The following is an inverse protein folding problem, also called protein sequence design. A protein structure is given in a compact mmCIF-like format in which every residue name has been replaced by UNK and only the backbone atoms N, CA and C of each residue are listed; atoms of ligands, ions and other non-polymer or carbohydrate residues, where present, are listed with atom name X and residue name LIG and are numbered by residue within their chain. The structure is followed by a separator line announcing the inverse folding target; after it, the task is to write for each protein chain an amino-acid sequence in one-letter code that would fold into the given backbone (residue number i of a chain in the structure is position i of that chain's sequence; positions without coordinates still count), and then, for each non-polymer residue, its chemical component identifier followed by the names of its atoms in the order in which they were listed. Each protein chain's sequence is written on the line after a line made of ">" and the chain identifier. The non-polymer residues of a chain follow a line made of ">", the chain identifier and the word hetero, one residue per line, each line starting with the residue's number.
data_IF_769448445612
#
_entry.id   IF_769448445612
#
_cell.length_a   1.000
_cell.length_b   1.000
_cell.length_c   1.000
_cell.angle_alpha   90.00
_cell.angle_beta   90.00
_cell.angle_gamma   90.00
#
_symmetry.space_group_name_H-M   'P 1'
#
loop_
_entity.id
_entity.type
_entity.pdbx_description
1 polymer ?
#
# COMPACT_ATOMS: atom_id res chain seq x y z
N UNK A 1 -15.76 -5.69 -19.81
CA UNK A 1 -15.15 -6.16 -18.50
C UNK A 1 -13.50 -5.92 -18.71
N UNK A 2 -12.86 -5.30 -17.95
CA UNK A 2 -11.48 -5.28 -18.17
C UNK A 2 -10.77 -6.40 -17.92
N UNK A 3 -9.30 -6.49 -18.56
CA UNK A 3 -8.63 -7.84 -18.79
C UNK A 3 -8.54 -8.03 -17.35
N UNK A 4 -8.15 -7.26 -16.45
CA UNK A 4 -7.85 -7.04 -15.04
C UNK A 4 -9.16 -7.63 -14.06
N UNK A 5 -9.79 -7.16 -14.63
CA UNK A 5 -11.12 -7.63 -13.53
C UNK A 5 -11.58 -9.28 -13.72
N UNK A 6 -11.40 -9.31 -15.30
CA UNK A 6 -11.16 -10.84 -15.20
C UNK A 6 -10.10 -11.47 -14.60
N UNK A 7 -9.06 -11.21 -14.69
CA UNK A 7 -8.12 -12.08 -13.23
C UNK A 7 -7.81 -12.06 -12.37
N UNK A 8 -8.65 -11.09 -11.57
CA UNK A 8 -9.13 -11.07 -10.30
C UNK A 8 -10.13 -11.51 -10.19
N UNK A 9 -11.30 -11.92 -11.03
CA UNK A 9 -12.12 -13.17 -11.07
C UNK A 9 -11.77 -14.58 -10.58
N UNK A 10 -10.67 -15.12 -11.86
CA UNK A 10 -9.92 -15.83 -11.83
C UNK A 10 -9.33 -16.20 -10.66
N UNK A 11 -8.79 -15.16 -10.20
CA UNK A 11 -7.67 -15.47 -8.90
C UNK A 11 -8.64 -15.09 -7.63
N UNK A 12 -10.00 -14.87 -7.54
CA UNK A 12 -11.10 -15.47 -6.34
C UNK A 12 -11.19 -16.45 -6.55
N UNK A 13 -11.72 -16.83 -8.17
CA UNK A 13 -11.92 -18.50 -8.05
C UNK A 13 -10.86 -19.04 -7.49
N UNK A 14 -9.92 -18.80 -8.21
CA UNK A 14 -8.63 -20.19 -7.83
C UNK A 14 -8.32 -20.17 -6.75
N UNK A 15 -8.44 -19.29 -5.57
CA UNK A 15 -8.52 -18.74 -4.38
C UNK A 15 -10.01 -19.75 -3.48
N UNK A 16 -10.99 -19.79 -3.67
CA UNK A 16 -12.11 -20.76 -3.90
C UNK A 16 -11.63 -22.56 -4.02
N UNK A 17 -10.93 -22.21 -4.86
CA UNK A 17 -10.23 -23.64 -5.46
C UNK A 17 -9.56 -24.37 -4.33
N UNK A 18 -8.97 -23.47 -4.05
CA UNK A 18 -8.11 -23.58 -2.61
C UNK A 18 -8.43 -23.86 -1.49
N UNK A 19 -9.55 -22.85 -1.05
CA UNK A 19 -9.92 -23.07 0.21
C UNK A 19 -10.86 -24.25 0.21
N UNK A 20 -11.49 -25.18 -0.83
CA UNK A 20 -12.45 -25.52 -0.74
C UNK A 20 -12.26 -27.27 -1.19
N UNK A 21 -10.70 -27.40 -1.84
CA UNK A 21 -10.29 -28.41 -2.14
C UNK A 21 -8.97 -28.88 -0.61
N UNK A 22 -9.42 -29.84 -0.03
CA UNK A 22 -8.80 -30.77 1.22
C UNK A 22 -7.43 -31.52 0.81
N UNK A 23 -7.19 -31.47 -0.66
CA UNK A 23 -6.01 -32.70 -0.88
C UNK A 23 -4.91 -32.02 -2.05
N UNK A 24 -4.48 -31.00 -1.59
CA UNK A 24 -3.27 -30.77 -2.17
C UNK A 24 -2.50 -29.88 -1.51
N UNK A 25 -1.90 -30.18 -0.30
CA UNK A 25 -1.06 -29.57 0.88
C UNK A 25 0.32 -30.28 0.56
N UNK A 26 0.92 -30.78 -0.19
CA UNK A 26 2.28 -31.65 -0.40
C UNK A 26 3.02 -30.72 0.07
N UNK A 27 3.21 -29.32 0.07
CA UNK A 27 4.16 -28.76 0.19
C UNK A 27 4.06 -27.70 1.27
N UNK A 28 4.46 -28.07 2.85
CA UNK A 28 3.80 -27.27 4.21
C UNK A 28 4.51 -25.94 4.09
N UNK A 29 5.65 -25.55 3.40
CA UNK A 29 6.31 -24.12 3.25
C UNK A 29 5.54 -23.24 2.28
N UNK A 30 5.02 -23.87 1.04
CA UNK A 30 3.74 -22.74 0.26
C UNK A 30 2.46 -22.46 1.24
N UNK A 31 2.06 -22.92 2.17
CA UNK A 31 1.27 -23.20 3.26
C UNK A 31 1.58 -22.10 4.03
N UNK A 32 2.55 -22.36 4.43
CA UNK A 32 3.35 -21.39 5.55
C UNK A 32 3.52 -20.20 4.88
N UNK A 33 4.00 -20.21 4.37
CA UNK A 33 4.57 -18.75 3.40
C UNK A 33 3.09 -17.78 2.98
N UNK A 34 2.09 -18.38 2.14
CA UNK A 34 0.68 -18.13 1.90
C UNK A 34 -0.03 -17.43 3.41
N UNK A 35 -0.09 -18.27 4.28
CA UNK A 35 -0.17 -17.70 5.49
C UNK A 35 0.22 -16.67 6.18
N UNK A 36 1.41 -16.21 5.94
CA UNK A 36 2.27 -15.18 6.04
C UNK A 36 2.28 -14.10 5.36
N UNK A 37 1.84 -13.79 3.61
CA UNK A 37 1.78 -13.41 3.26
C UNK A 37 -0.03 -12.54 3.42
N UNK A 38 -0.86 -13.36 3.60
CA UNK A 38 -1.75 -13.12 3.54
C UNK A 38 -1.83 -12.27 5.11
N UNK A 39 -1.49 -12.70 6.11
CA UNK A 39 -1.30 -11.70 7.21
C UNK A 39 -1.05 -10.56 7.49
N UNK A 40 0.38 -10.62 6.27
CA UNK A 40 1.15 -9.26 6.23
C UNK A 40 0.39 -8.38 5.52
N UNK A 41 -0.41 -8.22 4.64
CA UNK A 41 -1.13 -8.08 3.88
C UNK A 41 -2.71 -7.20 4.54
N UNK A 42 -3.10 -8.25 5.11
CA UNK A 42 -4.01 -7.94 6.23
C UNK A 42 -3.73 -6.73 7.20
N UNK A 43 -2.62 -6.88 8.02
CA UNK A 43 -1.89 -6.00 8.63
C UNK A 43 -1.59 -4.67 8.32
N UNK A 44 -1.00 -4.78 7.35
CA UNK A 44 -1.03 -3.46 6.38
C UNK A 44 -2.59 -2.63 5.91
N UNK A 45 -2.96 -2.96 5.31
CA UNK A 45 -4.39 -2.73 4.73
C UNK A 45 -5.54 -2.48 5.76
N UNK A 46 -5.00 -3.12 7.64
CA UNK A 46 -5.56 -2.34 8.69
C UNK A 46 -5.12 -0.87 8.57
N UNK A 47 -4.18 -0.88 8.52
CA UNK A 47 -3.19 0.88 9.19
C UNK A 47 -3.92 1.49 7.46
N UNK A 48 -4.04 0.98 6.23
CA UNK A 48 -4.46 1.93 5.03
C UNK A 48 -5.80 2.39 5.37
N UNK A 49 -6.53 1.34 5.61
CA UNK A 49 -8.15 1.62 6.17
C UNK A 49 -8.47 2.62 7.07
N UNK A 50 -7.71 2.54 8.15
CA UNK A 50 -7.78 3.34 9.17
C UNK A 50 -7.38 4.99 9.06
N UNK A 51 -6.50 4.93 7.91
CA UNK A 51 -6.20 6.20 7.45
C UNK A 51 -6.40 6.83 5.69
N UNK A 52 -8.25 6.13 5.60
CA UNK A 52 -8.60 6.07 4.49
C UNK A 52 -8.00 6.54 3.53
N UNK A 53 -6.78 5.61 3.34
CA UNK A 53 -5.66 5.35 2.12
C UNK A 53 -6.30 4.03 0.93
N UNK A 54 -6.05 3.83 0.08
CA UNK A 54 -5.92 2.99 -0.87
C UNK A 54 -5.60 1.37 -0.39
N UNK A 55 -6.00 0.26 -0.07
CA UNK A 55 -5.52 -0.75 -0.13
C UNK A 55 -3.75 -1.23 -0.74
N UNK A 56 -3.25 -2.25 -0.61
CA UNK A 56 -2.29 -2.54 -1.34
C UNK A 56 -2.63 -4.45 -1.25
N UNK A 57 -1.89 -5.11 -2.14
CA UNK A 57 -1.79 -6.66 -2.68
C UNK A 57 -0.43 -6.84 -2.18
N UNK A 58 -0.21 -7.83 -1.98
CA UNK A 58 1.37 -8.78 -1.50
C UNK A 58 1.40 -10.09 -2.45
N UNK A 59 2.22 -10.43 -2.97
CA UNK A 59 2.40 -11.74 -3.75
C UNK A 59 3.79 -12.01 -4.26
N UNK A 60 3.90 -13.73 -3.98
CA UNK A 60 4.79 -14.00 -4.44
C UNK A 60 4.57 -15.79 -4.99
N UNK A 61 5.23 -15.86 -6.06
CA UNK A 61 5.09 -17.38 -6.80
C UNK A 61 6.63 -18.10 -7.29
N UNK A 62 7.77 -16.52 -6.49
CA UNK A 62 9.42 -16.75 -7.34
C UNK A 62 9.74 -17.93 -6.08
N UNK A 63 9.45 -17.55 -4.97
CA UNK A 63 10.42 -18.63 -3.74
C UNK A 63 9.22 -18.59 -2.77
N UNK A 64 9.95 -19.10 -1.61
CA UNK A 64 8.90 -19.18 -0.40
C UNK A 64 9.32 -18.12 0.85
N UNK A 65 9.62 -16.46 -0.11
CA UNK A 65 10.41 -15.68 0.88
C UNK A 65 8.64 -15.30 1.67
N UNK A 66 8.84 -15.34 2.87
CA UNK A 66 7.32 -14.67 4.14
C UNK A 66 7.91 -13.29 4.01
N UNK A 67 7.15 -12.83 4.68
CA UNK A 67 6.97 -11.59 5.25
C UNK A 67 8.15 -10.83 6.08
N UNK A 68 8.62 -9.84 5.72
CA UNK A 68 9.48 -9.16 7.06
C UNK A 68 9.24 -9.08 8.43
N UNK A 69 9.20 -9.70 9.60
CA UNK A 69 8.80 -9.45 10.58
C UNK A 69 9.50 -7.98 11.69
N UNK A 70 10.19 -7.37 11.19
CA UNK A 70 11.13 -6.47 11.61
C UNK A 70 10.93 -5.53 11.04
N UNK A 71 9.80 -4.65 10.26
CA UNK A 71 9.35 -4.20 9.14
C UNK A 71 8.08 -3.65 9.92
N UNK A 72 7.52 -2.51 10.05
CA UNK A 72 6.28 -2.08 10.34
C UNK A 72 5.77 -0.72 9.86
N UNK A 73 4.34 -1.09 9.11
CA UNK A 73 3.72 -0.17 8.10
C UNK A 73 3.42 1.30 8.85
N UNK A 74 3.83 2.30 7.76
CA UNK A 74 3.82 3.51 9.06
C UNK A 74 3.06 4.89 7.35
N UNK A 75 2.02 5.09 7.79
CA UNK A 75 1.32 6.10 6.77
C UNK A 75 2.55 7.88 6.76
N UNK A 76 2.34 8.19 8.07
CA UNK A 76 3.04 9.20 8.53
C UNK A 76 4.56 9.52 9.16
N UNK A 77 5.36 9.94 8.81
CA UNK A 77 7.08 10.46 9.28
C UNK A 77 6.85 10.38 10.58
N UNK A 78 7.76 9.50 11.17
CA UNK A 78 8.86 9.33 12.44
C UNK A 78 9.27 10.08 13.26
N UNK A 79 8.86 11.48 13.43
CA UNK A 79 10.34 12.41 13.54
C UNK A 79 11.07 11.80 15.67
N UNK A 80 11.88 11.78 15.77
CA UNK A 80 12.69 12.40 16.93
C UNK A 80 12.03 13.39 17.91
N UNK A 81 11.94 13.26 18.81
CA UNK A 81 11.56 14.04 20.05
C UNK A 81 12.64 15.67 19.76
N UNK A 82 14.08 15.92 19.40
CA UNK A 82 14.23 16.62 19.08
C UNK A 82 13.77 17.26 17.78
N UNK A 83 13.64 16.61 16.51
CA UNK A 83 13.23 16.95 15.19
C UNK A 83 11.87 17.99 15.55
N UNK A 84 11.36 16.85 16.28
CA UNK A 84 9.61 18.01 16.76
C UNK A 84 9.45 18.87 17.26
N UNK A 85 10.47 18.57 18.35
CA UNK A 85 10.75 20.33 19.13
C UNK A 85 11.46 21.23 18.03
N UNK A 86 12.19 21.32 16.71
CA UNK A 86 12.67 22.20 16.20
C UNK A 86 11.39 22.50 15.07
N UNK A 87 10.81 21.68 14.67
CA UNK A 87 9.57 21.80 13.63
C UNK A 87 8.39 22.64 14.35
N UNK A 88 8.35 22.53 15.79
CA UNK A 88 7.46 23.24 16.52
C UNK A 88 7.70 25.01 16.51
N UNK A 89 9.25 24.62 17.23
CA UNK A 89 9.87 26.36 17.25
C UNK A 89 10.07 26.91 15.91
N UNK A 90 10.14 26.88 14.89
CA UNK A 90 10.24 27.02 13.62
C UNK A 90 9.11 28.13 13.28
N UNK A 91 8.02 28.12 13.97
CA UNK A 91 6.69 28.78 13.25
C UNK A 91 6.72 28.40 12.37
N UNK A 92 6.41 27.32 11.45
CA UNK A 92 6.38 26.99 9.96
C UNK A 92 4.41 27.14 10.03
N UNK A 93 4.01 28.74 9.82
CA UNK A 93 3.00 29.24 9.29
C UNK A 93 2.97 28.20 8.12
N UNK A 94 1.89 27.29 8.34
CA UNK A 94 1.33 26.74 6.72
C UNK A 94 0.45 28.50 6.12
N UNK A 95 1.39 28.74 5.72
CA UNK A 95 0.83 29.70 4.90
C UNK A 95 0.06 28.87 3.87
N UNK A 96 -1.48 28.83 4.30
CA UNK A 96 -2.08 28.86 3.39
C UNK A 96 -1.84 29.71 2.22
N UNK A 97 -1.33 28.95 0.72
CA UNK A 97 -0.98 29.71 -0.12
C UNK A 97 -2.48 30.18 -0.46
N UNK A 98 -2.78 31.36 -0.89
CA UNK A 98 -3.72 31.53 -1.35
C UNK A 98 -3.75 30.74 -2.78
N UNK A 99 -4.13 29.56 -3.25
CA UNK A 99 -4.20 29.03 -4.79
C UNK A 99 -4.92 30.38 -5.61
N UNK A 100 -4.07 30.64 -6.49
CA UNK A 100 -4.37 32.11 -7.51
C UNK A 100 -5.82 31.85 -8.08
N UNK A 101 -6.42 30.72 -8.05
CA UNK A 101 -7.87 30.21 -8.54
C UNK A 101 -9.27 30.45 -7.95
N UNK A 102 -9.73 31.47 -8.14
CA UNK A 102 -10.74 32.47 -7.79
C UNK A 102 -11.50 31.58 -7.52
N UNK A 103 -11.62 30.20 -7.69
CA UNK A 103 -13.06 29.24 -7.70
C UNK A 103 -13.37 28.72 -5.89
N UNK A 104 -11.77 28.76 -5.12
CA UNK A 104 -12.35 27.40 -3.99
C UNK A 104 -11.79 28.12 -2.85
N UNK A 105 -12.68 28.50 -2.04
CA UNK A 105 -12.30 29.55 -0.62
C UNK A 105 -12.97 29.41 0.27
N UNK A 106 -14.38 28.17 -0.27
CA UNK A 106 -15.76 27.65 1.04
C UNK A 106 -15.06 26.61 1.80
N UNK A 107 -14.13 26.37 2.29
CA UNK A 107 -14.17 25.39 4.02
C UNK A 107 -13.60 24.46 3.42
N UNK A 108 -13.34 24.16 1.76
CA UNK A 108 -13.10 22.41 1.37
C UNK A 108 -11.66 22.40 1.43
N UNK A 109 -11.29 21.01 0.99
CA UNK A 109 -10.39 20.14 0.70
C UNK A 109 -9.04 21.08 -0.59
N UNK A 110 -8.67 22.21 -0.14
CA UNK A 110 -8.11 22.54 -1.56
C UNK A 110 -6.84 22.21 -1.52
N UNK A 111 -5.81 21.58 -0.58
CA UNK A 111 -4.90 21.17 -0.42
C UNK A 111 -4.26 19.90 0.15
N UNK A 112 -5.49 19.11 0.22
CA UNK A 112 -5.40 18.20 1.01
C UNK A 112 -4.59 16.53 0.25
N UNK A 113 -3.39 16.70 0.67
CA UNK A 113 -2.37 15.31 0.19
C UNK A 113 -3.04 14.24 1.06
N UNK A 114 -4.26 13.67 -0.08
CA UNK A 114 -4.82 12.34 0.30
C UNK A 114 -4.09 11.38 -0.07
N UNK A 115 -3.00 10.81 0.53
CA UNK A 115 -2.10 9.48 0.70
C UNK A 115 -2.19 9.45 -0.80
N UNK A 116 -1.68 8.04 -0.86
CA UNK A 116 -1.51 7.24 -1.68
C UNK A 116 -2.80 6.72 -2.80
N UNK A 117 -3.29 7.28 -3.63
CA UNK A 117 -4.22 7.34 -4.26
C UNK A 117 -4.93 5.48 -5.22
N UNK A 118 -3.30 5.29 -5.89
CA UNK A 118 -3.69 3.90 -6.84
C UNK A 118 -3.63 3.00 -6.08
N UNK A 119 -3.94 1.92 -6.76
CA UNK A 119 -3.64 0.73 -6.28
C UNK A 119 -2.40 -0.18 -6.56
N UNK A 120 -1.67 -0.83 -6.05
CA UNK A 120 0.08 -1.49 -6.21
C UNK A 120 -0.21 -2.53 -5.40
N UNK A 121 0.47 -3.80 -5.99
CA UNK A 121 1.10 -5.18 -5.43
C UNK A 121 2.96 -4.36 -5.08
N UNK A 122 2.57 -4.92 -3.26
CA UNK A 122 4.10 -5.42 -3.36
C UNK A 122 4.18 -6.82 -3.83
N UNK A 123 5.53 -7.07 -4.74
CA UNK A 123 5.32 -8.44 -5.37
C UNK A 123 7.13 -8.63 -5.23
N UNK A 124 7.22 -10.06 -4.95
CA UNK A 124 8.93 -10.91 -4.98
C UNK A 124 8.88 -11.27 -6.62
N UNK A 125 10.60 -10.09 -6.79
CA UNK A 125 10.94 -10.48 -8.32
C UNK A 125 12.05 -11.64 -8.23
N UNK A 126 11.98 -12.06 -9.34
CA UNK A 126 12.92 -12.89 -9.36
C UNK A 126 14.68 -12.58 -8.46
N UNK A 127 14.93 -11.33 -8.93
CA UNK A 127 16.79 -11.25 -8.71
C UNK A 127 16.57 -10.30 -7.52
N UNK A 128 16.00 -9.35 -7.65
CA UNK A 128 15.72 -8.31 -7.17
C UNK A 128 14.98 -8.08 -5.35
N UNK A 129 14.17 -9.13 -5.04
CA UNK A 129 14.00 -9.27 -3.70
C UNK A 129 12.42 -8.63 -4.07
N UNK A 130 12.05 -7.92 -3.28
CA UNK A 130 10.24 -7.08 -3.18
C UNK A 130 10.58 -5.86 -3.79
N UNK A 131 9.91 -6.32 -5.00
CA UNK A 131 9.35 -4.21 -5.58
C UNK A 131 8.02 -3.63 -5.35
N UNK A 132 7.85 -3.00 -5.62
CA UNK A 132 6.17 -2.33 -5.91
C UNK A 132 5.45 -2.19 -6.73
N UNK A 133 4.70 -2.62 -7.54
CA UNK A 133 4.24 -2.39 -9.30
C UNK A 133 2.45 -1.53 -9.18
N UNK A 134 2.28 -0.89 -9.89
CA UNK A 134 1.24 -0.29 -10.07
C UNK A 134 0.24 -1.71 -10.64
N UNK A 135 -1.32 -1.33 -10.31
CA UNK A 135 -2.12 -2.40 -10.76
C UNK A 135 -2.82 -1.51 -11.72
N UNK A 136 -2.85 -0.47 -12.10
CA UNK A 136 -3.94 0.59 -12.63
C UNK A 136 -2.70 1.44 -13.26
N UNK A 137 -3.03 2.48 -14.68
CA UNK A 137 -2.24 2.54 -15.16
C UNK A 137 -2.31 4.16 -14.13
N UNK A 138 -1.37 4.61 -14.68
CA UNK A 138 -1.15 6.28 -13.89
C UNK A 138 -0.28 7.24 -15.01
N UNK A 139 -1.10 7.92 -14.90
CA UNK A 139 -0.80 9.40 -16.23
C UNK A 139 0.79 9.71 -15.74
N UNK A 140 1.30 10.53 -16.49
CA UNK A 140 2.65 11.08 -16.29
C UNK A 140 2.55 12.31 -15.43
N UNK A 141 3.26 12.77 -14.77
CA UNK A 141 3.93 14.07 -13.50
C UNK A 141 2.45 13.99 -12.79
N UNK A 142 2.43 12.73 -12.28
CA UNK A 142 0.91 12.68 -10.91
C UNK A 142 1.96 12.14 -9.72
N UNK A 143 0.89 12.47 -8.82
CA UNK A 143 1.38 12.08 -6.86
C UNK A 143 1.18 10.47 -6.85
N UNK A 144 2.13 9.68 -6.89
CA UNK A 144 1.74 7.88 -6.85
C UNK A 144 2.39 7.74 -4.88
N UNK A 145 3.40 8.06 -4.30
CA UNK A 145 3.62 7.98 -2.69
C UNK A 145 4.76 8.91 -2.21
N UNK A 146 4.71 9.11 -0.99
CA UNK A 146 5.49 9.55 -0.07
C UNK A 146 6.26 8.61 0.01
N UNK A 147 7.86 9.38 0.53
CA UNK A 147 9.02 8.10 1.10
C UNK A 147 8.69 8.31 2.37
N UNK A 148 8.46 7.61 3.18
CA UNK A 148 8.26 7.85 4.64
C UNK A 148 9.54 6.87 5.39
N UNK A 149 9.77 7.30 6.59
CA UNK A 149 10.59 6.92 7.47
C UNK A 149 10.24 7.18 8.91
#
# INVERSE_FOLDING_TARGET
>A
MSETIKEFYDRERALSVVVRHKQQWSQPKKVSQLHSLMRWENEINTVLRQNGQQILYIYNDVDYTRRRRDFKYITANKWSAEAKACMTSMNCIRERRTCETKKYGSGGKCCSVDGRRYIVAIVRTETRGWGIFALEDIPPNVFVTEYIG
#
